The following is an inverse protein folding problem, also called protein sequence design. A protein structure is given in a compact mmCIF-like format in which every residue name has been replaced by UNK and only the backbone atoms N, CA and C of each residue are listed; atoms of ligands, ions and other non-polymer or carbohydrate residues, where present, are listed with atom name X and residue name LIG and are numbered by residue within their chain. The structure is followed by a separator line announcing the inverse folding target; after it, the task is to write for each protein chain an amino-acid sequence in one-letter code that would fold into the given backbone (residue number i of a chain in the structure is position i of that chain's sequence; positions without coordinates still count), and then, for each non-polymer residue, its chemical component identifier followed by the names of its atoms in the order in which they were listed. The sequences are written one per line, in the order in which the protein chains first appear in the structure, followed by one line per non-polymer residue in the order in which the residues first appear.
data_IF_279826878585
#
_entry.id   IF_279826878585
#
_cell.length_a   1.000
_cell.length_b   1.000
_cell.length_c   1.000
_cell.angle_alpha   90.00
_cell.angle_beta   90.00
_cell.angle_gamma   90.00
#
_symmetry.space_group_name_H-M   'P 1'
#
loop_
_entity.id
_entity.type
_entity.pdbx_description
1 polymer ?
#
# COMPACT_ATOMS: atom_id res chain seq x y z
N UNK A 1 0.98 10.78 5.97
CA UNK A 1 -0.30 9.90 6.11
C UNK A 1 -0.02 9.15 5.25
N UNK A 2 -0.20 7.64 5.78
CA UNK A 2 -0.15 6.39 4.68
C UNK A 2 -1.74 5.88 5.02
N UNK A 3 -1.99 5.00 3.89
CA UNK A 3 -3.07 4.16 3.94
C UNK A 3 -2.81 2.65 3.89
N UNK A 4 -2.96 2.06 4.63
CA UNK A 4 -2.54 1.13 4.67
C UNK A 4 -3.67 0.05 4.84
N UNK A 5 -3.58 -1.73 3.77
CA UNK A 5 -4.62 -2.45 4.05
C UNK A 5 -5.25 -3.08 5.41
N UNK A 6 -5.91 -3.52 5.40
CA UNK A 6 -6.82 -4.11 7.18
C UNK A 6 -5.45 -5.42 6.99
N UNK A 7 -4.87 -5.84 6.46
CA UNK A 7 -4.01 -7.14 6.37
C UNK A 7 -2.79 -6.55 6.90
N UNK A 8 -2.36 -5.33 6.60
CA UNK A 8 -1.42 -4.40 7.04
C UNK A 8 -1.22 -3.86 8.45
N UNK A 9 -2.18 -3.77 9.01
CA UNK A 9 -2.53 -2.98 10.46
C UNK A 9 -2.21 -4.40 11.28
N UNK A 10 -1.48 -3.41 12.57
CA UNK A 10 -1.36 -3.94 13.76
C UNK A 10 -1.56 -3.64 14.64
N UNK A 11 -2.17 -4.16 15.99
CA UNK A 11 -2.48 -3.18 17.26
C UNK A 11 -1.15 -2.75 17.72
N UNK A 12 -1.43 -1.54 18.01
CA UNK A 12 -0.54 -0.25 18.51
C UNK A 12 -0.49 1.09 17.60
N UNK A 13 -0.99 0.46 16.32
CA UNK A 13 -0.43 1.80 15.15
C UNK A 13 -2.03 2.82 15.68
N UNK A 14 -1.89 3.79 15.22
CA UNK A 14 -2.68 4.78 15.12
C UNK A 14 -3.19 5.57 14.28
N UNK A 15 -4.81 5.52 14.63
CA UNK A 15 -5.38 6.33 12.92
C UNK A 15 -5.59 7.62 12.99
N UNK A 16 -4.89 7.85 11.49
CA UNK A 16 -4.92 9.64 10.99
C UNK A 16 -6.42 9.49 10.92
N UNK A 17 -6.87 9.30 10.44
CA UNK A 17 -8.63 9.53 10.15
C UNK A 17 -9.41 9.09 10.70
N UNK A 18 -10.93 9.83 10.73
CA UNK A 18 -11.70 9.03 10.97
C UNK A 18 -12.63 7.89 9.89
N UNK A 19 -12.72 6.73 10.41
CA UNK A 19 -12.95 5.36 9.99
C UNK A 19 -14.20 5.35 9.90
N UNK A 20 -14.82 5.10 8.68
CA UNK A 20 -16.40 4.93 8.45
C UNK A 20 -16.26 3.51 7.47
N UNK A 21 -17.27 2.58 7.57
CA UNK A 21 -17.42 1.72 6.57
C UNK A 21 -18.59 2.25 5.50
N UNK A 22 -18.64 0.86 4.34
CA UNK A 22 -19.27 1.35 3.02
C UNK A 22 -20.28 1.94 3.32
N UNK A 23 -21.28 1.60 4.07
CA UNK A 23 -22.85 2.47 4.66
C UNK A 23 -22.56 3.99 5.38
N UNK A 24 -21.30 4.45 5.38
CA UNK A 24 -20.82 5.69 6.18
C UNK A 24 -21.25 5.72 7.80
N UNK A 25 -21.59 4.65 8.00
CA UNK A 25 -21.08 4.30 9.42
C UNK A 25 -19.91 4.49 10.01
N UNK A 26 -19.67 5.55 10.98
CA UNK A 26 -18.41 5.66 11.92
C UNK A 26 -17.94 4.47 12.75
N UNK A 27 -16.77 4.22 12.40
CA UNK A 27 -16.64 3.02 13.75
C UNK A 27 -15.54 3.41 14.41
N UNK A 28 -14.26 4.64 13.88
CA UNK A 28 -13.32 4.68 14.57
C UNK A 28 -13.00 5.94 14.48
N UNK A 29 -12.57 6.71 15.62
CA UNK A 29 -12.24 8.37 15.27
C UNK A 29 -10.67 8.51 15.21
N UNK A 30 -10.27 9.39 14.23
CA UNK A 30 -8.79 9.68 14.36
C UNK A 30 -8.12 9.98 15.38
N UNK A 31 -7.11 9.43 16.04
CA UNK A 31 -6.06 9.90 17.42
C UNK A 31 -6.06 8.34 18.31
N UNK A 32 -7.22 7.80 17.25
CA UNK A 32 -7.63 6.64 18.45
C UNK A 32 -6.45 5.22 17.94
N UNK A 33 -5.14 4.66 19.22
CA UNK A 33 -4.87 3.38 19.10
C UNK A 33 -5.18 2.01 18.48
N UNK A 34 -4.91 1.24 17.65
CA UNK A 34 -5.61 0.00 17.30
C UNK A 34 -5.14 -1.06 18.03
N UNK A 35 -6.59 -1.98 18.51
CA UNK A 35 -6.26 -2.59 19.29
C UNK A 35 -6.77 -4.10 18.87
N UNK A 36 -6.33 -4.77 19.17
CA UNK A 36 -6.59 -6.00 18.20
C UNK A 36 -8.49 -6.70 18.26
N UNK A 37 -9.30 -6.08 19.09
CA UNK A 37 -10.54 -5.92 19.31
C UNK A 37 -10.86 -4.87 17.49
N UNK A 38 -10.28 -4.01 17.55
CA UNK A 38 -10.62 -2.87 16.22
C UNK A 38 -10.49 -3.89 14.96
N UNK A 39 -9.01 -4.65 15.18
CA UNK A 39 -8.55 -5.39 13.73
C UNK A 39 -9.89 -6.10 13.54
N UNK A 40 -10.31 -7.05 14.22
CA UNK A 40 -11.16 -7.76 14.32
C UNK A 40 -12.63 -7.06 13.63
N UNK A 41 -12.62 -6.30 14.20
CA UNK A 41 -14.42 -5.22 13.55
C UNK A 41 -14.17 -5.03 12.50
N UNK A 42 -12.87 -4.39 12.16
CA UNK A 42 -12.49 -4.31 10.84
C UNK A 42 -12.66 -5.11 9.31
N UNK A 43 -11.90 -6.72 10.01
CA UNK A 43 -12.34 -7.75 9.47
C UNK A 43 -14.21 -7.73 9.14
N UNK A 44 -14.56 -7.67 9.95
CA UNK A 44 -16.21 -8.11 10.36
C UNK A 44 -17.00 -7.20 8.91
N UNK A 45 -16.57 -6.01 9.14
CA UNK A 45 -17.20 -5.22 8.24
C UNK A 45 -16.84 -5.01 7.04
N UNK A 46 -15.71 -5.35 6.62
CA UNK A 46 -14.81 -5.46 5.63
C UNK A 46 -14.34 -4.25 4.75
N UNK A 47 -13.56 -3.67 6.07
CA UNK A 47 -13.05 -2.31 5.68
C UNK A 47 -11.72 -2.82 4.73
N UNK A 48 -11.66 -2.22 3.55
CA UNK A 48 -10.26 -2.55 2.43
C UNK A 48 -8.99 -1.42 2.88
N UNK A 49 -9.31 -0.24 3.40
CA UNK A 49 -7.97 0.83 3.97
C UNK A 49 -8.44 1.33 4.76
N UNK A 50 -7.34 1.91 5.93
CA UNK A 50 -7.08 2.73 7.12
C UNK A 50 -6.19 3.61 6.82
N UNK A 51 -6.77 4.49 6.95
CA UNK A 51 -5.24 5.73 7.22
C UNK A 51 -4.91 5.88 8.05
N UNK A 52 -3.15 5.44 8.63
CA UNK A 52 -2.31 5.54 9.66
C UNK A 52 -1.61 6.53 9.92
N UNK A 53 -1.34 7.28 11.16
CA UNK A 53 -0.77 7.91 11.39
C UNK A 53 1.00 7.59 11.78
N UNK A 54 1.92 8.48 10.88
CA UNK A 54 3.63 8.02 10.95
C UNK A 54 3.66 6.36 9.71
N UNK A 55 2.19 6.17 9.42
CA UNK A 55 2.99 5.36 7.94
C UNK A 55 3.07 6.28 6.85
N UNK A 56 4.70 6.64 6.95
CA UNK A 56 5.94 7.20 5.74
C UNK A 56 5.42 5.59 4.53
N UNK A 57 4.72 6.32 3.54
CA UNK A 57 4.93 5.22 2.50
C UNK A 57 4.02 4.37 2.28
N UNK A 58 2.63 4.03 2.84
CA UNK A 58 1.54 2.97 2.61
C UNK A 58 0.95 3.36 1.07
N UNK A 59 1.69 3.50 0.14
CA UNK A 59 1.20 3.37 -1.02
C UNK A 59 0.89 1.52 -1.49
N UNK A 60 -0.33 1.63 -0.79
CA UNK A 60 -0.68 0.23 -1.47
C UNK A 60 0.44 -0.57 -1.80
N UNK A 61 1.19 -0.75 -1.00
CA UNK A 61 2.42 -1.76 -1.45
C UNK A 61 2.25 -2.84 -1.55
N UNK A 62 1.46 -3.61 -3.47
CA UNK A 62 1.22 -4.59 -3.87
C UNK A 62 2.44 -5.62 -3.11
N UNK A 63 2.27 -6.85 -2.24
CA UNK A 63 3.32 -7.50 -1.83
C UNK A 63 3.97 -8.13 -3.31
N UNK A 64 5.42 -7.76 -2.63
CA UNK A 64 6.58 -8.42 -4.06
C UNK A 64 6.06 -10.02 -4.19
N UNK A 65 5.47 -10.26 -5.42
CA UNK A 65 5.59 -11.43 -5.75
C UNK A 65 6.62 -12.30 -5.46
N UNK A 66 6.33 -14.12 -4.37
CA UNK A 66 7.37 -14.18 -3.88
C UNK A 66 8.68 -15.03 -5.05
N UNK A 67 8.07 -14.97 -6.09
CA UNK A 67 9.45 -15.28 -7.56
C UNK A 67 9.98 -14.35 -7.47
N UNK A 68 9.76 -12.77 -7.04
CA UNK A 68 10.62 -12.04 -7.27
C UNK A 68 11.80 -11.26 -6.49
N UNK A 69 12.90 -11.92 -6.70
CA UNK A 69 13.50 -11.15 -5.44
C UNK A 69 14.31 -10.02 -5.47
N UNK A 70 14.72 -8.80 -4.75
CA UNK A 70 15.04 -7.72 -4.51
C UNK A 70 15.86 -7.40 -5.39
N UNK A 71 16.98 -8.05 -5.58
CA UNK A 71 17.84 -7.80 -6.88
C UNK A 71 17.27 -8.03 -8.10
N UNK A 72 16.44 -8.17 -8.39
CA UNK A 72 15.13 -7.99 -10.01
C UNK A 72 14.50 -7.17 -9.59
N UNK A 73 13.95 -6.54 -8.64
CA UNK A 73 13.14 -5.54 -8.58
C UNK A 73 14.21 -4.35 -9.12
N UNK A 74 15.57 -3.92 -8.53
CA UNK A 74 16.35 -2.93 -8.65
C UNK A 74 16.66 -2.58 -9.99
N UNK A 75 17.14 -4.40 -10.57
CA UNK A 75 17.68 -4.22 -11.63
C UNK A 75 16.26 -4.05 -12.73
N UNK A 76 15.27 -3.96 -12.95
CA UNK A 76 14.24 -3.98 -13.45
C UNK A 76 13.69 -2.01 -13.45
N UNK A 77 13.67 -1.66 -12.35
CA UNK A 77 13.72 -0.17 -11.56
C UNK A 77 14.64 0.60 -12.35
N UNK A 78 15.92 -0.22 -12.53
CA UNK A 78 17.14 0.63 -13.03
C UNK A 78 17.01 0.92 -14.28
N UNK A 79 16.65 -0.34 -15.00
CA UNK A 79 16.34 -0.17 -16.02
C UNK A 79 15.21 0.66 -17.19
N UNK A 80 14.19 0.57 -16.15
CA UNK A 80 12.71 1.32 -16.51
C UNK A 80 12.55 2.47 -16.12
N UNK A 81 13.70 3.26 -15.47
CA UNK A 81 14.11 4.65 -14.97
C UNK A 81 14.19 5.44 -16.51
N UNK A 82 14.89 4.92 -17.18
CA UNK A 82 14.82 5.73 -18.75
C UNK A 82 13.96 6.00 -19.27
N UNK A 83 13.34 5.00 -19.21
CA UNK A 83 11.51 5.19 -20.02
C UNK A 83 10.46 6.05 -19.46
N UNK A 84 10.51 6.13 -17.82
CA UNK A 84 10.08 7.12 -17.49
C UNK A 84 10.44 8.20 -16.90
N UNK A 85 11.61 8.53 -17.49
CA UNK A 85 12.34 9.67 -17.21
C UNK A 85 11.44 11.05 -17.33
N UNK A 86 10.54 11.24 -18.46
CA UNK A 86 10.01 12.36 -19.10
C UNK A 86 8.24 11.90 -18.59
N UNK A 87 8.16 11.06 -17.65
CA UNK A 87 6.93 10.44 -16.88
C UNK A 87 6.58 11.49 -15.82
N UNK A 88 5.66 11.83 -15.65
CA UNK A 88 5.58 12.84 -14.47
C UNK A 88 4.94 11.93 -13.32
N UNK A 89 6.20 11.81 -12.64
CA UNK A 89 6.57 10.41 -11.20
C UNK A 89 5.70 11.12 -10.26
N UNK A 90 5.48 12.24 -9.53
CA UNK A 90 4.69 13.28 -8.84
C UNK A 90 2.69 12.56 -9.12
N UNK A 91 2.23 12.26 -10.51
CA UNK A 91 1.27 11.45 -10.49
C UNK A 91 0.85 10.38 -9.89
N UNK A 92 -0.01 9.79 -8.97
CA UNK A 92 -0.20 8.58 -8.05
C UNK A 92 0.21 7.40 -9.54
N UNK A 93 -1.08 7.76 -10.44
CA UNK A 93 -1.13 7.04 -11.84
C UNK A 93 0.25 6.41 -12.18
N UNK A 94 1.05 6.99 -12.41
CA UNK A 94 2.29 7.13 -13.32
C UNK A 94 3.65 6.84 -12.43
N UNK A 95 3.24 6.70 -10.92
CA UNK A 95 3.92 5.81 -9.91
C UNK A 95 3.21 4.67 -9.59
N UNK A 96 2.59 4.01 -9.70
CA UNK A 96 1.62 3.01 -10.01
C UNK A 96 1.87 2.03 -11.28
N UNK A 97 1.82 2.75 -12.50
CA UNK A 97 2.48 2.06 -13.38
C UNK A 97 3.68 1.88 -13.56
N UNK A 98 4.56 2.91 -13.16
CA UNK A 98 6.31 2.88 -12.92
C UNK A 98 6.70 1.25 -12.20
N UNK A 99 5.81 0.94 -10.87
CA UNK A 99 5.51 -0.26 -10.30
C UNK A 99 5.26 -1.32 -10.53
N UNK A 100 4.58 -1.02 -11.62
CA UNK A 100 3.78 -2.54 -12.20
C UNK A 100 4.73 -2.96 -13.06
N UNK A 101 5.00 -2.35 -13.70
CA UNK A 101 6.12 -2.16 -14.99
C UNK A 101 7.30 -3.23 -14.26
N UNK A 102 7.94 -2.50 -13.10
CA UNK A 102 8.89 -2.98 -12.03
C UNK A 102 8.61 -4.39 -11.90
N UNK A 103 7.48 -4.91 -11.12
CA UNK A 103 7.61 -6.23 -10.93
C UNK A 103 7.31 -7.27 -12.53
N UNK A 104 6.59 -6.67 -13.19
CA UNK A 104 6.34 -7.22 -14.86
C UNK A 104 7.20 -8.16 -15.23
N UNK A 105 8.55 -6.62 -15.04
CA UNK A 105 9.86 -6.78 -15.50
C UNK A 105 10.75 -8.03 -14.78
N UNK A 106 10.80 -7.77 -13.34
CA UNK A 106 11.50 -8.73 -12.03
C UNK A 106 11.18 -10.16 -12.64
N UNK A 107 9.35 -10.14 -12.87
CA UNK A 107 9.19 -11.60 -12.55
C UNK A 107 9.43 -12.06 -14.54
N UNK A 108 9.70 -11.75 -15.56
CA UNK A 108 9.91 -12.15 -16.24
C UNK A 108 10.81 -12.82 -16.39
N UNK A 109 10.93 -14.07 -16.45
CA UNK A 109 12.08 -15.11 -16.98
C UNK A 109 12.48 -14.86 -18.28
N UNK A 110 13.40 -14.07 -18.73
CA UNK A 110 13.62 -14.66 -20.34
C UNK A 110 14.26 -16.05 -20.93
N UNK A 111 13.07 -16.57 -21.94
CA UNK A 111 13.34 -17.82 -22.78
C UNK A 111 14.15 -17.41 -22.97
#
# INVERSE_FOLDING_TARGET
MGKLTVDQLEPGMTVASDVHDRTGRFLLGAGTELTQKHLMVFRTWGIGEVDIVGAAGGETLLPLPPEVTREQLEAAEHSLSHLFRLSNMDHPAIALLFRLAALRKAGHVPS
#
